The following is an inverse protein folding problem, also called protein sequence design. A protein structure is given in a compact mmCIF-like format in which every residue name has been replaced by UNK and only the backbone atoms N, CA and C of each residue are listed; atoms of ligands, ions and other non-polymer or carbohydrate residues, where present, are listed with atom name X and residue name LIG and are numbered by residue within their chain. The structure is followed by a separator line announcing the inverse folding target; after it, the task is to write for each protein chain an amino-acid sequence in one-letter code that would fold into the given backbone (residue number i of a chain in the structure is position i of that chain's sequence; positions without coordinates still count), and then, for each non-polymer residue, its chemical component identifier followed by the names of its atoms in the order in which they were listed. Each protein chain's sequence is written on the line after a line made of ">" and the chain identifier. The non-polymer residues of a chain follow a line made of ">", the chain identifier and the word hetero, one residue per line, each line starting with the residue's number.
data_IF_388495841188
#
_entry.id   IF_388495841188
#
_cell.length_a   1.000
_cell.length_b   1.000
_cell.length_c   1.000
_cell.angle_alpha   90.00
_cell.angle_beta   90.00
_cell.angle_gamma   90.00
#
_symmetry.space_group_name_H-M   'P 1'
#
loop_
_entity.id
_entity.type
_entity.pdbx_description
1 polymer ?
#
# COMPACT_ATOMS: atom_id res chain seq x y z
N UNK A 1 3.48 -12.35 5.81
CA UNK A 1 4.10 -11.43 6.63
C UNK A 1 3.85 -10.09 5.52
N UNK A 2 3.09 -9.09 6.44
CA UNK A 2 2.96 -7.46 6.19
C UNK A 2 4.26 -7.11 6.71
N UNK A 3 4.87 -5.88 5.48
CA UNK A 3 5.28 -5.00 6.16
C UNK A 3 5.44 -3.58 5.56
N UNK A 4 4.94 -2.54 6.21
CA UNK A 4 5.24 -1.34 5.58
C UNK A 4 5.99 -0.34 5.47
N UNK A 5 6.46 0.40 4.55
CA UNK A 5 7.15 1.41 4.24
C UNK A 5 6.20 2.88 4.21
N UNK A 6 6.65 3.70 5.36
CA UNK A 6 5.74 5.27 4.79
C UNK A 6 6.78 5.77 3.84
N UNK A 7 5.81 6.79 3.23
CA UNK A 7 6.14 7.76 2.16
C UNK A 7 7.82 8.43 2.84
N UNK A 8 8.56 8.47 1.74
CA UNK A 8 9.89 9.68 2.43
C UNK A 8 9.44 10.82 1.88
N UNK A 9 9.15 11.14 0.47
CA UNK A 9 8.99 12.72 0.44
C UNK A 9 7.84 12.46 -0.80
N UNK A 10 7.07 13.32 -0.53
CA UNK A 10 5.48 13.90 -2.03
C UNK A 10 5.39 14.84 -2.34
N UNK A 11 4.73 15.18 -3.41
CA UNK A 11 4.01 16.42 -4.28
C UNK A 11 3.16 16.46 -4.91
N UNK A 12 2.37 17.26 -5.34
CA UNK A 12 1.55 17.58 -6.18
C UNK A 12 2.10 18.55 -7.30
N UNK A 13 2.04 18.53 -8.64
CA UNK A 13 2.42 19.38 -9.42
C UNK A 13 1.24 19.26 -10.25
N UNK A 14 0.87 20.72 -10.93
CA UNK A 14 0.05 21.01 -11.08
C UNK A 14 0.29 21.97 -13.11
N UNK A 15 -0.82 21.76 -13.97
CA UNK A 15 -0.18 22.24 -15.25
C UNK A 15 -0.70 23.34 -15.14
N UNK A 16 -1.69 24.44 -14.91
CA UNK A 16 -2.05 24.87 -15.12
C UNK A 16 -1.11 26.69 -15.35
N UNK A 17 -1.35 27.18 -16.20
CA UNK A 17 -1.38 28.72 -16.15
C UNK A 17 -0.52 29.32 -15.34
N UNK A 18 -1.20 29.12 -14.15
CA UNK A 18 -1.23 30.15 -12.67
C UNK A 18 -0.61 29.59 -11.71
N UNK A 19 -0.38 27.47 -11.46
CA UNK A 19 0.15 26.85 -11.40
C UNK A 19 1.24 26.00 -11.18
N UNK A 20 1.51 26.21 -12.57
CA UNK A 20 2.69 25.44 -13.27
C UNK A 20 4.09 25.28 -12.58
N UNK A 21 4.68 26.36 -11.86
CA UNK A 21 5.41 26.86 -11.25
C UNK A 21 5.61 26.20 -9.50
N UNK A 22 4.06 26.46 -9.05
CA UNK A 22 3.73 26.08 -7.52
C UNK A 22 4.77 24.77 -7.12
N UNK A 23 4.84 24.77 -5.95
CA UNK A 23 5.86 23.36 -5.23
C UNK A 23 4.51 23.15 -3.83
N UNK A 24 3.98 22.23 -3.91
CA UNK A 24 3.47 21.41 -2.54
C UNK A 24 4.01 20.44 -2.16
N UNK A 25 5.30 20.16 -1.55
CA UNK A 25 5.94 19.47 -0.92
C UNK A 25 5.62 19.35 0.76
N UNK A 26 4.85 20.60 1.00
CA UNK A 26 4.61 20.30 2.71
C UNK A 26 2.83 20.32 2.55
N UNK A 27 1.90 20.27 1.45
CA UNK A 27 0.98 20.05 1.19
C UNK A 27 0.59 18.69 1.91
N UNK A 28 -0.55 18.86 2.94
CA UNK A 28 -1.65 17.47 3.79
C UNK A 28 -2.10 16.53 2.81
N UNK A 29 -2.59 17.64 1.49
CA UNK A 29 -3.21 16.37 0.47
C UNK A 29 -2.74 16.60 -0.83
N UNK A 30 -2.14 15.21 -1.28
CA UNK A 30 -2.03 14.92 -2.78
C UNK A 30 -2.58 15.33 -3.71
N UNK A 31 -2.80 15.56 -4.96
CA UNK A 31 -4.04 15.63 -5.97
C UNK A 31 -3.90 14.89 -7.25
N UNK A 32 -4.46 14.25 -7.83
CA UNK A 32 -4.94 13.91 -9.29
C UNK A 32 -6.40 14.47 -9.53
N UNK A 33 -5.80 15.81 -9.93
CA UNK A 33 -6.94 16.67 -10.70
C UNK A 33 -7.01 16.76 -12.08
N UNK A 34 -8.48 17.41 -12.76
CA UNK A 34 -8.57 17.30 -14.22
C UNK A 34 -9.68 18.36 -14.38
N UNK A 35 -9.16 19.77 -14.61
CA UNK A 35 -9.81 20.59 -14.60
C UNK A 35 -10.47 21.05 -16.47
N UNK A 36 -11.94 20.96 -16.75
CA UNK A 36 -12.38 20.55 -18.41
C UNK A 36 -12.90 22.44 -18.53
N UNK A 37 -12.52 23.21 -19.30
CA UNK A 37 -13.32 24.76 -19.44
C UNK A 37 -15.03 23.83 -20.12
N UNK A 38 -15.74 24.40 -19.95
CA UNK A 38 -17.12 24.61 -20.81
C UNK A 38 -17.19 24.54 -22.32
N UNK A 39 -16.10 24.95 -22.91
CA UNK A 39 -15.84 24.79 -24.38
C UNK A 39 -15.04 23.62 -24.71
N UNK A 40 -14.54 22.73 -23.51
CA UNK A 40 -13.73 21.11 -23.67
C UNK A 40 -12.31 21.72 -23.49
N UNK A 41 -11.83 22.75 -23.46
CA UNK A 41 -10.12 22.77 -23.53
C UNK A 41 -9.64 22.33 -21.89
N UNK A 42 -8.98 21.58 -22.01
CA UNK A 42 -7.97 21.29 -20.42
C UNK A 42 -7.57 22.57 -20.39
N UNK A 43 -7.50 22.81 -18.91
CA UNK A 43 -7.40 24.10 -18.18
C UNK A 43 -6.36 23.70 -17.33
N UNK A 44 -5.94 22.74 -16.54
CA UNK A 44 -5.20 21.90 -15.72
C UNK A 44 -5.47 20.58 -15.20
N UNK A 45 -4.29 19.75 -14.99
CA UNK A 45 -4.52 18.81 -14.39
C UNK A 45 -2.97 18.40 -13.70
N UNK A 46 -3.09 17.63 -12.85
CA UNK A 46 -2.05 17.73 -11.50
C UNK A 46 -1.89 16.10 -11.58
N UNK A 47 -0.62 15.66 -10.96
CA UNK A 47 0.11 14.27 -10.53
C UNK A 47 0.84 14.68 -9.47
N UNK A 48 0.79 13.41 -8.85
CA UNK A 48 1.41 13.34 -7.67
C UNK A 48 2.76 12.75 -7.82
N UNK A 49 3.85 13.16 -7.28
CA UNK A 49 5.15 12.28 -7.16
C UNK A 49 5.19 12.21 -5.44
N UNK A 50 5.70 10.23 -5.63
CA UNK A 50 5.77 9.68 -4.36
C UNK A 50 6.99 9.13 -4.30
N UNK A 51 8.19 9.26 -3.63
CA UNK A 51 9.01 8.25 -3.00
C UNK A 51 9.11 7.29 -2.15
N UNK A 52 10.27 5.86 -1.92
CA UNK A 52 9.97 5.38 -0.71
C UNK A 52 11.02 5.10 -0.42
N UNK A 53 11.91 5.28 0.69
CA UNK A 53 13.20 4.40 0.68
C UNK A 53 13.42 2.55 1.03
N UNK A 54 14.18 2.19 -0.25
CA UNK A 54 14.33 1.38 0.18
C UNK A 54 15.68 0.44 0.96
N UNK A 55 15.84 1.00 1.73
CA UNK A 55 17.58 0.32 2.78
C UNK A 55 16.73 -1.03 2.97
N UNK A 56 15.87 -0.72 3.72
CA UNK A 56 15.32 -1.83 4.93
C UNK A 56 14.92 -3.23 3.55
N UNK A 57 13.97 -2.63 2.81
CA UNK A 57 13.68 -3.85 1.79
C UNK A 57 14.77 -3.90 1.02
N UNK A 58 16.00 -3.86 0.77
CA UNK A 58 16.67 -4.06 0.00
C UNK A 58 17.33 -5.30 0.80
N UNK A 59 18.24 -4.53 1.59
CA UNK A 59 18.80 -5.35 3.14
C UNK A 59 18.08 -6.90 3.41
N UNK A 60 16.60 -6.51 3.96
CA UNK A 60 16.10 -7.80 3.59
C UNK A 60 16.16 -9.00 2.59
N UNK A 61 15.77 -8.60 1.60
CA UNK A 61 15.67 -9.45 0.36
C UNK A 61 17.24 -9.93 0.06
N UNK A 62 18.60 -8.98 0.36
CA UNK A 62 19.98 -9.45 0.69
C UNK A 62 19.95 -10.65 1.45
N UNK A 63 19.33 -10.45 2.65
CA UNK A 63 19.40 -11.47 3.86
C UNK A 63 18.22 -12.22 3.36
N UNK A 64 17.25 -12.83 2.94
CA UNK A 64 16.57 -13.79 2.52
C UNK A 64 15.38 -13.48 3.09
N UNK A 65 15.11 -12.40 4.29
CA UNK A 65 13.75 -12.47 4.77
C UNK A 65 12.63 -12.20 3.76
N UNK A 66 12.93 -11.05 2.60
CA UNK A 66 11.77 -10.87 1.63
C UNK A 66 12.21 -11.62 0.13
N UNK A 67 11.31 -12.96 0.18
CA UNK A 67 11.61 -13.62 -0.37
C UNK A 67 11.12 -12.56 -2.18
N UNK A 68 11.52 -13.15 -3.01
CA UNK A 68 11.51 -13.08 -4.08
C UNK A 68 10.03 -13.54 -5.08
N UNK A 69 9.37 -13.62 -4.44
CA UNK A 69 7.38 -14.13 -4.44
C UNK A 69 6.68 -13.00 -3.95
N UNK A 70 7.69 -11.78 -3.30
CA UNK A 70 7.08 -10.95 -2.09
C UNK A 70 6.14 -9.85 -3.39
N UNK A 71 4.77 -9.58 -3.42
CA UNK A 71 4.05 -8.60 -3.80
C UNK A 71 4.82 -7.23 -3.11
N UNK A 72 3.90 -6.00 -3.67
CA UNK A 72 4.26 -4.88 -3.51
C UNK A 72 3.08 -4.39 -4.01
N UNK A 73 2.37 -3.31 -2.80
CA UNK A 73 1.10 -2.71 -2.97
C UNK A 73 1.51 -0.66 -2.60
N UNK A 74 1.43 0.23 -3.56
CA UNK A 74 1.06 1.70 -3.13
C UNK A 74 -0.40 1.58 -2.32
N UNK A 75 -0.50 1.92 -1.38
CA UNK A 75 -1.50 2.56 -0.48
C UNK A 75 -1.49 3.83 -0.34
N UNK A 76 -2.88 4.35 -0.64
CA UNK A 76 -3.25 5.78 -0.84
C UNK A 76 -4.83 5.67 0.00
N UNK A 77 -4.93 6.79 0.65
CA UNK A 77 -5.76 7.09 1.32
C UNK A 77 -6.73 8.26 0.83
N UNK A 78 -7.88 8.13 0.79
CA UNK A 78 -8.74 8.66 0.54
C UNK A 78 -9.30 10.03 1.22
N UNK A 79 -8.67 11.71 0.74
CA UNK A 79 -8.86 12.88 1.86
C UNK A 79 -9.77 13.35 0.77
N UNK A 80 -11.01 12.80 0.89
CA UNK A 80 -12.49 13.57 0.24
C UNK A 80 -12.21 13.84 -0.71
N UNK A 81 -12.15 13.13 -1.75
CA UNK A 81 -12.28 13.39 -2.91
C UNK A 81 -14.11 13.93 -3.99
N UNK A 82 -13.41 14.11 -4.94
CA UNK A 82 -14.87 15.44 -5.03
C UNK A 82 -15.06 15.37 -6.88
N UNK A 83 -16.50 15.04 -7.06
CA UNK A 83 -16.49 15.02 -8.60
C UNK A 83 -16.28 14.12 -9.50
N UNK A 84 -16.25 12.94 -8.51
CA UNK A 84 -15.60 11.44 -9.11
C UNK A 84 -16.15 10.63 -10.44
N UNK A 85 -16.24 10.48 -11.27
CA UNK A 85 -16.68 9.77 -12.61
C UNK A 85 -17.29 8.38 -11.92
N UNK A 86 -18.15 7.67 -12.44
CA UNK A 86 -18.32 6.74 -11.84
C UNK A 86 -17.36 5.20 -11.45
N UNK A 87 -16.53 4.87 -12.97
CA UNK A 87 -15.46 4.36 -13.36
C UNK A 87 -14.47 5.34 -14.00
N UNK A 88 -13.27 4.81 -13.35
CA UNK A 88 -12.07 5.46 -14.00
C UNK A 88 -10.60 4.96 -13.45
N UNK A 89 -9.70 5.35 -14.51
CA UNK A 89 -8.64 4.22 -14.14
C UNK A 89 -7.41 4.95 -13.31
N UNK A 90 -7.00 4.75 -12.20
CA UNK A 90 -5.21 5.92 -11.64
C UNK A 90 -4.49 4.73 -12.01
N UNK A 91 -3.05 5.45 -12.84
CA UNK A 91 -2.09 4.91 -13.20
C UNK A 91 -0.82 5.11 -12.23
N UNK A 92 0.30 4.32 -12.32
CA UNK A 92 1.45 4.77 -11.52
C UNK A 92 2.67 4.16 -12.75
N UNK A 93 3.29 5.64 -12.74
CA UNK A 93 4.46 4.63 -13.37
C UNK A 93 5.62 5.10 -12.52
N UNK A 94 7.31 4.64 -12.94
CA UNK A 94 8.23 4.80 -12.84
C UNK A 94 9.07 6.08 -12.83
N UNK A 95 9.24 7.21 -11.99
CA UNK A 95 9.86 8.42 -12.22
C UNK A 95 11.52 7.71 -12.89
N UNK A 96 11.83 8.88 -14.21
CA UNK A 96 12.91 8.65 -14.66
C UNK A 96 13.93 9.58 -14.77
N UNK A 97 13.39 9.91 -13.60
CA UNK A 97 14.47 11.52 -13.16
C UNK A 97 14.58 11.42 -12.35
N UNK A 98 15.63 11.86 -11.10
CA UNK A 98 15.55 12.15 -9.71
C UNK A 98 14.79 13.66 -9.60
N UNK A 99 14.20 14.05 -8.29
CA UNK A 99 13.65 15.51 -8.01
C UNK A 99 14.02 15.34 -6.44
N UNK A 100 13.49 16.91 -6.18
CA UNK A 100 13.15 17.48 -5.17
C UNK A 100 12.12 17.93 -4.94
N UNK A 101 11.43 17.38 -3.34
CA UNK A 101 10.25 17.78 -2.67
C UNK A 101 10.01 19.55 -2.94
N UNK A 102 10.75 19.87 -2.75
CA UNK A 102 10.68 21.68 -2.16
C UNK A 102 9.81 22.18 -0.34
N UNK A 103 9.23 23.26 -0.48
CA UNK A 103 9.12 23.56 1.05
C UNK A 103 7.49 24.16 0.66
N UNK A 104 7.07 24.34 -0.14
CA UNK A 104 5.74 24.95 -0.87
C UNK A 104 4.42 23.93 -0.01
N UNK A 105 3.25 25.28 -0.18
CA UNK A 105 2.51 24.74 0.03
C UNK A 105 1.04 25.65 -1.14
N UNK A 106 0.14 24.97 -1.61
CA UNK A 106 -1.02 25.45 -2.78
C UNK A 106 -1.29 26.62 -2.14
N UNK A 107 -1.54 27.17 -0.82
CA UNK A 107 -1.69 28.17 -0.30
C UNK A 107 -1.23 29.51 0.17
N UNK A 108 0.34 29.07 -0.38
CA UNK A 108 1.25 29.83 -0.18
C UNK A 108 1.25 31.45 -0.63
N UNK A 109 1.20 32.59 0.06
CA UNK A 109 0.81 34.00 -0.84
C UNK A 109 2.27 34.15 -0.53
N UNK A 110 3.66 34.85 -0.76
CA UNK A 110 3.64 35.05 -1.89
C UNK A 110 4.09 32.92 -2.20
N UNK A 111 3.69 32.58 -4.01
CA UNK A 111 4.19 31.27 -4.50
C UNK A 111 5.23 30.96 -3.85
N UNK A 112 5.50 29.40 -3.47
CA UNK A 112 6.87 28.85 -3.24
C UNK A 112 6.96 28.19 -4.58
N UNK A 113 8.33 28.44 -4.86
CA UNK A 113 8.74 27.64 -6.16
C UNK A 113 9.77 26.93 -6.06
N UNK A 114 10.18 26.51 -5.37
CA UNK A 114 11.44 25.93 -4.98
C UNK A 114 11.09 24.20 -5.13
N UNK A 115 12.65 23.24 -5.22
CA UNK A 115 11.96 21.87 -5.46
C UNK A 115 10.86 21.41 -6.70
N UNK A 116 10.21 20.57 -6.89
CA UNK A 116 9.40 19.60 -7.75
C UNK A 116 8.29 21.05 -8.10
N UNK A 117 7.94 20.89 -9.38
CA UNK A 117 6.89 21.50 -10.04
C UNK A 117 6.67 21.25 -11.47
N UNK A 118 5.65 21.68 -12.32
CA UNK A 118 5.03 21.25 -13.38
C UNK A 118 6.22 20.98 -14.13
N UNK A 119 6.47 22.59 -14.60
CA UNK A 119 8.16 22.72 -15.41
C UNK A 119 9.59 22.18 -14.90
N UNK A 120 9.52 22.16 -13.72
CA UNK A 120 10.95 21.79 -13.18
C UNK A 120 10.80 20.50 -12.16
N UNK A 121 11.81 19.68 -12.40
CA UNK A 121 11.94 18.21 -10.98
C UNK A 121 13.21 18.90 -10.21
N UNK A 122 13.70 20.31 -10.26
CA UNK A 122 14.26 21.02 -9.14
C UNK A 122 14.07 22.46 -9.66
N UNK A 123 13.35 23.46 -9.25
CA UNK A 123 13.23 24.68 -9.15
C UNK A 123 15.42 25.30 -9.11
N UNK A 124 15.09 25.02 -8.14
CA UNK A 124 16.51 25.64 -7.60
C UNK A 124 17.73 26.09 -8.42
N UNK A 125 17.86 24.77 -8.98
CA UNK A 125 18.72 24.36 -10.01
C UNK A 125 18.09 24.39 -11.59
N UNK A 126 17.18 25.25 -11.11
CA UNK A 126 16.10 24.96 -12.99
C UNK A 126 16.32 24.03 -13.73
N UNK A 127 16.40 22.75 -13.28
CA UNK A 127 16.47 21.57 -13.97
C UNK A 127 15.14 21.31 -14.87
N UNK A 128 14.69 21.35 -15.96
CA UNK A 128 13.22 20.68 -16.44
C UNK A 128 12.94 18.81 -16.42
N UNK A 129 11.71 19.12 -16.54
CA UNK A 129 11.50 17.04 -17.05
C UNK A 129 11.99 16.94 -18.14
N UNK A 130 12.78 16.13 -18.61
CA UNK A 130 13.23 15.54 -19.77
C UNK A 130 13.17 14.10 -19.73
N UNK A 131 13.05 13.93 -20.99
CA UNK A 131 13.52 12.19 -21.61
C UNK A 131 14.20 12.13 -22.82
N UNK A 132 14.86 12.09 -22.92
CA UNK A 132 16.72 12.12 -23.69
C UNK A 132 17.18 13.42 -24.17
N UNK A 133 16.22 14.02 -24.86
CA UNK A 133 17.19 15.89 -24.52
C UNK A 133 15.48 16.84 -25.06
N UNK A 134 14.22 16.15 -24.64
CA UNK A 134 12.93 16.98 -25.13
C UNK A 134 12.51 16.99 -23.82
N UNK A 135 11.76 18.40 -23.53
CA UNK A 135 10.88 18.60 -22.59
C UNK A 135 10.17 18.09 -22.39
N UNK A 136 9.31 17.23 -21.19
CA UNK A 136 8.21 16.38 -20.97
C UNK A 136 7.42 17.33 -20.37
N UNK A 137 5.80 16.63 -20.10
CA UNK A 137 4.91 17.80 -19.95
C UNK A 137 4.62 17.47 -17.97
N UNK A 138 5.60 17.69 -17.12
CA UNK A 138 4.92 17.51 -16.02
C UNK A 138 5.51 15.96 -15.72
N UNK A 139 6.63 16.16 -14.58
CA UNK A 139 7.48 14.57 -14.60
C UNK A 139 7.74 14.04 -15.96
N UNK A 140 8.69 13.65 -15.93
CA UNK A 140 9.64 12.47 -16.72
C UNK A 140 9.25 11.06 -15.85
N UNK A 141 8.76 10.08 -16.86
CA UNK A 141 8.61 8.84 -16.54
C UNK A 141 9.01 7.62 -17.84
N UNK A 142 9.09 6.04 -17.11
CA UNK A 142 9.56 5.44 -18.16
C UNK A 142 8.19 5.07 -18.82
N UNK A 143 8.36 5.11 -19.88
CA UNK A 143 7.56 4.38 -21.40
C UNK A 143 7.55 2.72 -21.71
N UNK A 144 8.22 2.07 -21.13
CA UNK A 144 8.44 0.23 -21.61
C UNK A 144 9.66 -0.07 -20.98
N UNK A 145 9.79 -1.12 -20.69
CA UNK A 145 10.59 -1.90 -20.11
C UNK A 145 12.08 -2.14 -20.64
N UNK A 146 12.86 -1.28 -21.58
CA UNK A 146 13.81 -1.13 -22.39
C UNK A 146 14.50 -2.68 -22.05
N UNK A 147 13.65 -3.78 -22.49
CA UNK A 147 14.41 -5.34 -22.68
C UNK A 147 14.30 -5.93 -20.71
N UNK A 148 13.59 -5.48 -19.91
CA UNK A 148 13.83 -5.60 -18.71
C UNK A 148 12.65 -6.72 -18.80
N UNK A 149 12.50 -7.61 -17.64
CA UNK A 149 11.74 -8.75 -17.39
C UNK A 149 9.77 -8.01 -16.60
N UNK A 150 10.67 -6.79 -15.82
CA UNK A 150 9.22 -6.36 -15.55
C UNK A 150 8.58 -5.06 -15.82
N UNK A 151 7.32 -5.01 -15.78
CA UNK A 151 6.96 -3.82 -16.61
C UNK A 151 7.64 -2.67 -15.48
N UNK A 152 6.94 -1.32 -16.54
CA UNK A 152 7.14 0.27 -15.35
C UNK A 152 6.27 0.74 -15.28
N UNK A 153 4.92 0.42 -15.46
CA UNK A 153 3.74 0.92 -15.15
C UNK A 153 2.76 0.07 -14.28
N UNK A 154 1.90 0.05 -13.61
CA UNK A 154 0.60 -0.52 -13.25
C UNK A 154 -0.43 0.66 -13.08
N UNK A 155 -1.73 -0.21 -12.96
CA UNK A 155 -3.00 0.95 -13.43
C UNK A 155 -4.02 -0.10 -11.74
N UNK A 156 -5.08 0.93 -11.46
CA UNK A 156 -5.95 0.70 -10.98
C UNK A 156 -7.38 1.28 -11.01
N UNK A 157 -8.24 -0.07 -11.12
CA UNK A 157 -9.44 1.02 -11.18
C UNK A 157 -10.25 0.91 -10.21
N UNK A 158 -10.64 2.54 -10.71
CA UNK A 158 -11.47 3.50 -9.23
C UNK A 158 -12.84 2.99 -9.75
N UNK A 159 -14.15 2.62 -8.79
CA UNK A 159 -15.31 2.86 -8.96
C UNK A 159 -15.45 3.44 -8.11
N UNK A 160 -17.08 4.12 -8.06
CA UNK A 160 -17.60 5.17 -7.12
C UNK A 160 -17.55 4.77 -5.66
N UNK A 161 -17.80 3.26 -5.47
CA UNK A 161 -17.42 2.99 -4.07
C UNK A 161 -15.70 2.61 -3.64
N UNK A 162 -15.30 3.01 -4.52
CA UNK A 162 -13.97 2.98 -4.07
C UNK A 162 -13.54 4.41 -3.90
N UNK A 163 -12.84 4.42 -2.08
CA UNK A 163 -12.57 5.57 -1.58
C UNK A 163 -10.88 5.10 -1.37
N UNK A 164 -10.38 4.58 -0.88
CA UNK A 164 -8.94 4.29 -0.54
C UNK A 164 -8.09 3.48 -2.06
N UNK A 165 -7.29 3.63 -2.19
CA UNK A 165 -5.87 3.07 -3.47
C UNK A 165 -5.02 1.75 -3.22
N UNK A 166 -5.16 0.51 -3.51
CA UNK A 166 -4.16 -0.28 -3.44
C UNK A 166 -3.86 -0.68 -4.89
N UNK A 167 -2.86 -0.32 -5.09
CA UNK A 167 -2.32 -0.58 -6.69
C UNK A 167 -1.14 -2.16 -6.20
N UNK A 168 -1.09 -2.96 -7.26
CA UNK A 168 -0.09 -3.75 -7.54
C UNK A 168 1.07 -2.97 -8.09
N UNK A 169 1.59 -3.01 -7.54
CA UNK A 169 3.30 -2.07 -7.71
C UNK A 169 4.50 -3.41 -7.83
N UNK A 170 4.33 -4.56 -7.70
CA UNK A 170 5.40 -5.29 -8.16
C UNK A 170 6.28 -5.34 -8.93
N UNK A 171 5.68 -4.88 -10.03
CA UNK A 171 6.78 -4.75 -11.81
C UNK A 171 7.37 -3.30 -11.47
N UNK A 172 7.22 -2.66 -10.95
CA UNK A 172 8.23 -1.24 -10.40
C UNK A 172 8.67 -1.51 -9.61
N UNK A 173 8.81 -1.98 -8.28
CA UNK A 173 9.48 -2.21 -7.16
C UNK A 173 10.48 -2.90 -7.56
N UNK A 174 10.21 -4.44 -7.93
CA UNK A 174 11.09 -5.54 -8.50
C UNK A 174 12.23 -4.44 -9.43
N UNK A 175 11.63 -3.59 -10.25
CA UNK A 175 12.67 -2.92 -11.46
C UNK A 175 13.50 -2.07 -10.72
N UNK A 176 13.56 -1.08 -9.29
CA UNK A 176 14.30 -0.20 -8.81
C UNK A 176 14.85 -1.56 -8.05
N UNK A 177 14.17 -2.52 -7.17
CA UNK A 177 15.53 -3.62 -5.96
C UNK A 177 16.47 -4.38 -7.17
N UNK A 178 16.30 -5.17 -8.36
CA UNK A 178 17.29 -5.54 -9.19
C UNK A 178 17.41 -5.30 -10.28
N UNK A 179 16.74 -4.32 -10.83
CA UNK A 179 17.29 -3.58 -12.12
C UNK A 179 18.12 -1.72 -11.73
N UNK A 180 18.22 -1.17 -10.86
CA UNK A 180 18.51 -0.20 -10.43
C UNK A 180 19.60 0.52 -11.05
N UNK A 181 20.23 -0.07 -11.75
CA UNK A 181 21.41 0.63 -12.72
C UNK A 181 20.86 1.26 -13.94
N UNK A 182 19.55 0.27 -14.56
CA UNK A 182 18.82 1.04 -15.45
C UNK A 182 17.49 1.55 -14.81
N UNK A 183 16.79 1.70 -13.65
CA UNK A 183 15.56 1.77 -13.62
C UNK A 183 16.11 2.35 -11.96
N UNK A 184 16.60 3.48 -11.48
CA UNK A 184 17.21 4.11 -10.23
C UNK A 184 15.82 4.33 -9.66
N UNK A 185 15.96 4.30 -8.23
CA UNK A 185 14.72 4.51 -7.27
C UNK A 185 14.26 6.19 -7.34
N UNK A 186 13.41 6.99 -7.94
CA UNK A 186 13.42 8.12 -8.04
C UNK A 186 11.50 7.89 -7.49
N UNK A 187 11.14 7.26 -7.06
CA UNK A 187 9.98 6.92 -6.08
C UNK A 187 8.85 6.79 -7.72
N UNK A 188 7.12 7.27 -7.45
CA UNK A 188 6.48 6.65 -8.57
C UNK A 188 5.74 8.23 -8.96
N UNK A 189 5.47 8.25 -10.08
CA UNK A 189 4.00 9.49 -10.77
C UNK A 189 2.75 8.40 -10.72
N UNK A 190 2.14 9.13 -9.96
CA UNK A 190 0.56 8.80 -9.73
C UNK A 190 -0.49 9.65 -10.69
N UNK A 191 -0.98 9.40 -11.95
CA UNK A 191 -1.23 10.24 -12.72
C UNK A 191 -2.71 9.34 -13.31
N UNK A 192 -3.94 10.19 -14.03
CA UNK A 192 -4.69 9.74 -15.40
C UNK A 192 -3.52 9.02 -16.67
N UNK A 193 -4.58 8.41 -17.28
CA UNK A 193 -3.62 8.28 -18.64
C UNK A 193 -3.59 9.29 -19.40
N UNK A 194 -2.38 9.61 -19.68
CA UNK A 194 -1.87 10.05 -20.81
C UNK A 194 -1.12 10.05 -21.98
N UNK A 195 -1.23 10.65 -22.96
CA UNK A 195 -0.06 10.51 -23.91
C UNK A 195 1.35 10.66 -23.25
N UNK A 196 2.64 9.88 -23.43
CA UNK A 196 3.44 10.47 -23.90
C UNK A 196 3.90 11.90 -24.90
N UNK A 197 3.77 13.28 -24.78
CA UNK A 197 4.04 14.02 -25.93
C UNK A 197 5.11 14.85 -25.23
N UNK A 198 5.81 15.24 -26.58
CA UNK A 198 7.11 15.89 -26.67
C UNK A 198 6.51 17.41 -26.46
N UNK A 199 6.99 18.24 -25.77
CA UNK A 199 6.70 19.79 -25.91
C UNK A 199 8.35 20.14 -26.20
N UNK A 200 7.79 21.54 -26.12
CA UNK A 200 9.09 22.81 -26.79
C UNK A 200 9.04 23.75 -25.77
N UNK A 201 7.91 23.77 -25.29
CA UNK A 201 7.73 25.27 -24.07
C UNK A 201 7.26 24.24 -23.01
N UNK A 202 6.90 24.91 -21.95
CA UNK A 202 6.43 24.41 -20.51
C UNK A 202 5.30 24.37 -20.66
N UNK A 203 3.91 24.65 -21.59
CA UNK A 203 3.08 24.28 -21.24
C UNK A 203 2.50 22.74 -21.40
N UNK A 204 1.47 22.59 -20.76
CA UNK A 204 0.94 21.52 -21.40
C UNK A 204 0.38 20.95 -22.40
N UNK A 205 0.94 20.07 -22.94
CA UNK A 205 0.50 19.19 -24.51
C UNK A 205 -0.26 17.54 -23.94
N UNK A 206 -1.92 17.89 -23.97
CA UNK A 206 -2.46 16.70 -24.30
C UNK A 206 -2.50 15.68 -25.23
N UNK A 207 -1.62 16.38 -26.61
CA UNK A 207 -1.45 15.40 -27.55
C UNK A 207 -3.11 15.42 -28.18
N UNK A 208 -3.00 14.88 -29.51
CA UNK A 208 -4.01 14.23 -30.31
C UNK A 208 -5.41 13.00 -29.90
N UNK A 209 -5.02 12.32 -29.11
CA UNK A 209 -5.45 11.08 -28.67
C UNK A 209 -6.36 11.16 -27.77
N UNK A 210 -7.56 11.72 -27.53
CA UNK A 210 -8.95 11.82 -27.06
C UNK A 210 -9.40 10.69 -26.59
N UNK A 211 -9.15 9.39 -26.36
CA UNK A 211 -9.15 8.25 -25.96
C UNK A 211 -8.68 8.17 -24.57
N UNK A 212 -7.01 9.23 -23.58
CA UNK A 212 -6.86 9.32 -23.25
C UNK A 212 -7.54 10.05 -22.12
N UNK A 213 -6.85 10.11 -20.81
CA UNK A 213 -7.75 10.54 -19.90
C UNK A 213 -7.32 12.06 -20.07
N UNK A 214 -6.56 12.32 -19.70
CA UNK A 214 -5.82 13.71 -19.80
C UNK A 214 -5.94 14.22 -20.92
N UNK A 215 -6.09 13.67 -22.49
CA UNK A 215 -6.41 14.29 -23.30
C UNK A 215 -7.37 14.38 -23.91
N UNK A 216 -8.53 13.90 -23.02
CA UNK A 216 -10.16 14.18 -23.61
C UNK A 216 -10.81 15.28 -22.93
N UNK A 217 -11.84 15.57 -23.41
CA UNK A 217 -12.64 16.33 -22.91
C UNK A 217 -13.56 16.16 -21.69
N UNK A 218 -13.49 14.59 -21.35
CA UNK A 218 -14.32 14.60 -20.15
C UNK A 218 -13.60 14.87 -18.74
N UNK A 219 -14.77 14.98 -17.87
CA UNK A 219 -14.43 15.61 -16.32
C UNK A 219 -14.34 14.37 -15.54
N UNK A 220 -13.54 14.42 -14.89
CA UNK A 220 -12.99 13.19 -14.39
C UNK A 220 -12.28 13.54 -12.47
N UNK A 221 -13.45 14.58 -12.36
CA UNK A 221 -13.08 15.61 -10.91
C UNK A 221 -11.87 15.08 -10.09
N UNK A 222 -11.63 15.39 -8.82
CA UNK A 222 -10.29 15.68 -7.97
C UNK A 222 -10.42 14.54 -7.13
N UNK A 223 -9.75 13.42 -7.25
CA UNK A 223 -9.17 12.54 -6.31
C UNK A 223 -7.79 12.88 -5.57
N UNK A 224 -8.00 13.36 -4.54
CA UNK A 224 -7.82 13.94 -3.14
C UNK A 224 -7.09 12.97 -2.38
N UNK A 225 -5.59 12.75 -1.84
CA UNK A 225 -5.23 11.66 -1.08
C UNK A 225 -4.06 12.90 0.15
N UNK A 226 -4.08 11.59 1.16
CA UNK A 226 -3.65 12.38 2.12
C UNK A 226 -1.75 12.21 2.13
N UNK A 227 -1.29 13.12 1.89
CA UNK A 227 0.41 13.27 2.27
C UNK A 227 0.95 12.60 3.09
N UNK A 228 2.49 12.61 3.02
CA UNK A 228 3.05 12.41 4.11
C UNK A 228 2.70 13.05 5.13
N UNK A 229 2.88 14.34 4.98
CA UNK A 229 2.81 15.95 5.89
C UNK A 229 1.40 15.83 6.88
N UNK A 230 0.00 14.46 6.29
CA UNK A 230 -1.21 14.63 6.68
C UNK A 230 -1.28 14.66 8.19
N UNK A 231 -0.68 14.74 9.17
CA UNK A 231 -0.88 15.06 10.54
C UNK A 231 -1.86 13.45 10.83
N UNK A 232 -2.31 13.51 9.89
CA UNK A 232 -3.24 11.78 10.15
C UNK A 232 -2.80 10.34 10.25
N UNK A 233 -3.54 9.43 10.44
CA UNK A 233 -3.11 7.99 10.16
C UNK A 233 -3.04 7.04 9.14
N UNK A 234 -2.99 8.11 7.91
CA UNK A 234 -3.17 7.60 6.48
C UNK A 234 -2.10 8.54 5.89
N UNK A 235 -1.04 8.23 6.15
CA UNK A 235 -0.20 8.58 4.77
C UNK A 235 -0.11 7.94 3.93
N UNK A 236 0.58 7.72 2.72
CA UNK A 236 1.00 6.75 1.82
C UNK A 236 1.69 5.90 2.46
N UNK A 237 1.97 4.78 1.87
CA UNK A 237 2.64 3.20 2.30
C UNK A 237 3.09 2.85 1.40
N UNK A 238 3.93 1.57 1.07
CA UNK A 238 4.59 0.67 0.31
C UNK A 238 4.38 -0.32 1.39
N UNK A 239 3.56 -1.25 1.22
CA UNK A 239 3.14 -2.55 1.71
C UNK A 239 4.17 -3.62 0.55
N UNK A 240 4.77 -4.23 1.39
CA UNK A 240 5.31 -5.57 1.33
C UNK A 240 4.47 -6.82 1.91
N UNK A 241 4.39 -7.88 0.73
CA UNK A 241 3.52 -8.96 1.64
C UNK A 241 3.95 -10.23 0.87
N UNK A 242 4.53 -11.26 1.67
CA UNK A 242 4.79 -12.24 1.38
C UNK A 242 4.18 -13.29 2.46
N UNK A 243 4.17 -14.45 1.71
CA UNK A 243 3.57 -15.96 2.68
C UNK A 243 4.66 -16.23 3.63
N UNK A 244 5.09 -16.22 4.89
CA UNK A 244 6.25 -16.58 5.59
C UNK A 244 5.65 -17.63 6.76
N UNK A 245 4.25 -18.48 6.28
CA UNK A 245 4.09 -19.49 6.69
C UNK A 245 4.50 -20.34 6.66
N UNK A 246 4.96 -22.01 8.10
CA UNK A 246 6.00 -22.60 8.03
C UNK A 246 4.97 -24.04 9.08
N UNK A 247 5.30 -24.97 8.82
CA UNK A 247 4.00 -26.11 9.03
C UNK A 247 5.13 -27.33 9.47
N UNK A 248 5.41 -27.46 10.68
CA UNK A 248 6.14 -28.63 11.66
C UNK A 248 4.97 -28.67 12.94
N UNK A 249 4.48 -29.83 13.16
CA UNK A 249 3.47 -30.04 14.24
C UNK A 249 3.58 -30.43 15.24
N UNK A 250 4.98 -31.27 15.07
CA UNK A 250 5.62 -32.19 16.06
C UNK A 250 4.71 -33.30 15.79
N UNK A 251 4.35 -33.09 17.78
CA UNK A 251 3.74 -34.04 18.37
C UNK A 251 2.27 -34.01 18.47
N UNK A 252 1.89 -32.70 18.16
CA UNK A 252 0.79 -32.02 18.17
C UNK A 252 -0.76 -32.85 17.54
N UNK A 253 -1.91 -33.11 17.97
CA UNK A 253 -2.60 -33.79 17.18
C UNK A 253 -3.74 -32.61 16.72
N UNK A 254 -4.22 -32.90 15.42
CA UNK A 254 -5.67 -32.28 14.51
C UNK A 254 -6.49 -32.27 15.14
N UNK A 255 -7.26 -30.93 15.03
CA UNK A 255 -8.96 -30.82 15.48
C UNK A 255 -9.36 -31.70 14.39
N UNK A 256 -10.62 -32.21 14.75
CA UNK A 256 -11.32 -32.78 13.48
C UNK A 256 -12.41 -32.01 13.11
N UNK A 257 -13.08 -32.59 12.14
CA UNK A 257 -13.98 -31.72 11.46
C UNK A 257 -14.89 -31.41 12.56
N UNK A 258 -15.56 -32.09 13.39
CA UNK A 258 -16.68 -31.84 14.22
C UNK A 258 -15.92 -30.55 15.09
N UNK A 259 -14.85 -30.67 15.28
CA UNK A 259 -13.85 -29.75 16.31
C UNK A 259 -13.76 -28.45 15.64
N UNK A 260 -13.65 -28.44 14.49
CA UNK A 260 -13.67 -26.68 13.57
C UNK A 260 -15.35 -25.87 13.63
N UNK A 261 -16.32 -27.06 13.56
CA UNK A 261 -17.41 -26.47 13.78
C UNK A 261 -17.94 -25.74 15.19
N UNK A 262 -17.31 -26.14 16.14
CA UNK A 262 -17.71 -25.68 17.59
C UNK A 262 -16.06 -25.57 17.93
N UNK A 263 -15.36 -24.31 17.45
CA UNK A 263 -13.93 -23.91 17.47
C UNK A 263 -13.86 -23.07 18.96
N UNK A 264 -13.28 -22.53 19.68
CA UNK A 264 -12.90 -21.55 20.29
C UNK A 264 -11.34 -21.41 19.69
N UNK A 265 -11.09 -20.06 19.72
CA UNK A 265 -10.01 -19.58 19.55
C UNK A 265 -9.14 -18.58 20.77
N UNK A 266 -8.26 -18.56 21.04
CA UNK A 266 -7.75 -17.51 22.26
C UNK A 266 -6.04 -17.51 21.56
N UNK A 267 -5.64 -16.18 22.17
CA UNK A 267 -4.09 -16.18 22.36
C UNK A 267 -3.39 -16.28 23.69
N UNK A 268 -2.26 -17.34 23.27
CA UNK A 268 -1.14 -17.66 24.45
C UNK A 268 -0.42 -16.57 24.75
N UNK A 269 -0.77 -15.96 26.28
CA UNK A 269 0.39 -14.29 26.65
C UNK A 269 0.24 -13.01 25.66
N UNK A 270 -0.86 -12.99 25.22
CA UNK A 270 -1.24 -11.69 24.48
C UNK A 270 -1.09 -10.67 25.84
N UNK A 271 -0.13 -9.15 25.14
CA UNK A 271 0.11 -8.51 26.12
C UNK A 271 -0.33 -7.35 25.80
N UNK A 272 -1.22 -6.76 26.46
CA UNK A 272 -1.28 -5.23 26.44
C UNK A 272 -0.62 -4.20 25.50
N UNK A 273 0.48 -4.25 25.72
CA UNK A 273 1.68 -3.40 25.01
C UNK A 273 2.53 -3.79 24.26
N UNK A 274 3.11 -3.66 23.02
CA UNK A 274 3.87 -4.17 22.56
C UNK A 274 4.89 -2.69 21.96
N UNK A 275 6.29 -2.64 22.04
CA UNK A 275 7.23 -1.66 21.34
C UNK A 275 6.99 -1.53 19.56
N UNK A 276 7.33 -0.37 19.38
CA UNK A 276 7.32 0.02 17.95
C UNK A 276 8.56 -0.37 17.41
N UNK A 277 8.80 -1.36 16.45
CA UNK A 277 10.22 -1.44 15.35
C UNK A 277 10.58 -2.90 16.17
N UNK A 278 9.53 -3.64 17.09
CA UNK A 278 9.95 -4.99 17.07
C UNK A 278 9.01 -5.85 16.01
N UNK A 279 9.38 -7.52 16.41
CA UNK A 279 8.67 -8.40 15.51
C UNK A 279 8.32 -9.40 17.00
N UNK A 280 7.32 -9.73 16.43
CA UNK A 280 6.54 -10.31 17.92
C UNK A 280 5.88 -11.52 16.99
N UNK A 281 6.03 -12.58 17.95
CA UNK A 281 5.52 -13.96 17.77
C UNK A 281 4.32 -14.54 18.26
N UNK A 282 3.23 -14.11 17.82
CA UNK A 282 1.87 -14.32 18.66
C UNK A 282 2.09 -15.90 18.92
N UNK A 283 1.31 -16.24 19.39
CA UNK A 283 0.85 -17.93 19.83
C UNK A 283 -0.93 -17.73 19.94
N UNK A 284 -1.59 -18.75 18.53
CA UNK A 284 -2.32 -18.83 18.92
C UNK A 284 -3.56 -20.11 19.48
N UNK A 285 -4.18 -20.49 19.60
CA UNK A 285 -4.76 -21.71 20.08
C UNK A 285 -6.04 -22.19 19.50
N UNK A 286 -6.56 -23.26 18.64
CA UNK A 286 -8.18 -23.70 18.41
C UNK A 286 -8.17 -25.08 19.48
N UNK A 287 -9.03 -24.92 20.14
CA UNK A 287 -9.46 -25.80 20.75
C UNK A 287 -11.16 -26.04 20.66
N UNK A 288 -11.89 -27.50 20.81
CA UNK A 288 -13.05 -27.38 21.23
C UNK A 288 -14.00 -26.32 22.32
N UNK A 289 -15.05 -26.31 21.94
CA UNK A 289 -16.00 -25.80 23.09
C UNK A 289 -16.25 -26.85 24.17
N UNK A 290 -16.33 -27.51 23.62
CA UNK A 290 -16.89 -29.00 24.48
C UNK A 290 -16.35 -29.91 24.28
N UNK A 291 -15.25 -30.20 24.82
CA UNK A 291 -14.27 -31.67 25.07
C UNK A 291 -14.46 -32.46 25.55
N UNK A 292 -14.22 -33.80 25.22
CA UNK A 292 -14.36 -34.96 25.51
C UNK A 292 -13.81 -35.50 26.60
N UNK A 293 -14.51 -35.41 27.49
CA UNK A 293 -13.88 -36.09 29.09
C UNK A 293 -12.98 -37.29 28.51
N UNK A 294 -11.55 -37.54 29.00
CA UNK A 294 -11.06 -38.79 28.95
C UNK A 294 -10.28 -39.31 30.17
N UNK A 295 -10.25 -40.63 30.82
CA UNK A 295 -9.13 -40.57 31.39
C UNK A 295 -7.56 -40.18 31.43
N UNK A 296 -7.56 -39.39 31.24
CA UNK A 296 -5.57 -38.81 30.90
C UNK A 296 -5.31 -38.16 32.21
N UNK A 297 -3.57 -37.97 32.73
CA UNK A 297 -3.02 -37.08 33.24
C UNK A 297 -3.20 -35.79 33.51
N UNK A 298 -2.85 -35.11 32.34
CA UNK A 298 -3.73 -33.74 31.64
C UNK A 298 -5.20 -33.30 31.41
N UNK A 299 -5.67 -32.65 31.65
CA UNK A 299 -7.29 -32.15 31.37
C UNK A 299 -6.97 -31.96 29.57
N UNK A 300 -8.47 -32.07 29.09
CA UNK A 300 -8.14 -32.45 27.56
C UNK A 300 -8.51 -30.96 27.19
N UNK A 301 -8.54 -29.83 28.12
CA UNK A 301 -9.07 -28.38 27.74
C UNK A 301 -7.45 -27.76 27.73
N UNK A 302 -6.45 -28.25 28.34
CA UNK A 302 -5.12 -28.03 28.30
C UNK A 302 -4.34 -28.88 27.18
N UNK A 303 -4.51 -29.32 26.17
CA UNK A 303 -4.17 -29.94 25.15
C UNK A 303 -4.01 -29.34 24.11
N UNK A 304 -2.88 -28.60 23.55
CA UNK A 304 -2.65 -27.82 22.57
C UNK A 304 -2.95 -29.02 20.95
N UNK A 305 -4.00 -27.96 20.12
CA UNK A 305 -3.94 -29.15 18.98
C UNK A 305 -3.51 -27.69 17.70
N UNK A 306 -3.48 -28.56 16.67
CA UNK A 306 -3.46 -27.86 15.72
C UNK A 306 -4.88 -27.39 14.54
N UNK A 307 -4.47 -26.12 14.10
CA UNK A 307 -5.48 -25.37 13.29
C UNK A 307 -5.15 -26.04 11.65
N UNK A 308 -5.72 -26.39 10.99
CA UNK A 308 -6.12 -26.60 9.42
C UNK A 308 -5.07 -26.14 8.64
N UNK A 309 -4.09 -26.22 8.63
CA UNK A 309 -2.71 -25.91 7.42
C UNK A 309 -3.60 -25.03 6.38
N UNK A 310 -2.87 -23.93 5.85
CA UNK A 310 -3.02 -23.10 4.93
C UNK A 310 -4.86 -22.42 4.99
N UNK A 311 -5.28 -22.81 5.71
CA UNK A 311 -6.70 -22.65 5.91
C UNK A 311 -7.35 -21.50 7.02
N UNK A 312 -6.01 -21.01 7.68
CA UNK A 312 -6.24 -20.27 9.09
C UNK A 312 -5.55 -18.59 8.41
N UNK A 313 -5.77 -18.29 8.39
CA UNK A 313 -5.36 -16.55 8.63
C UNK A 313 -5.47 -15.45 9.73
N UNK A 314 -4.93 -14.52 9.98
CA UNK A 314 -5.20 -13.45 10.84
C UNK A 314 -5.65 -12.17 10.06
N UNK A 315 -6.44 -11.13 10.80
CA UNK A 315 -6.22 -9.95 10.60
C UNK A 315 -6.37 -9.04 11.49
N UNK A 316 -5.74 -7.57 11.34
CA UNK A 316 -5.62 -6.57 11.91
C UNK A 316 -6.64 -5.14 11.60
N UNK A 317 -7.32 -5.45 12.90
CA UNK A 317 -7.84 -3.70 12.91
C UNK A 317 -7.94 -2.96 13.57
N UNK A 318 -7.52 -1.56 13.48
CA UNK A 318 -7.87 -0.16 14.43
C UNK A 318 -9.08 -0.17 15.21
N UNK A 319 -9.03 -0.07 16.58
CA UNK A 319 -10.04 -1.02 17.67
C UNK A 319 -10.98 0.25 17.25
N UNK A 320 -10.44 1.68 17.28
CA UNK A 320 -11.40 2.26 17.32
C UNK A 320 -12.28 2.91 15.93
N UNK A 321 -11.50 2.86 14.93
CA UNK A 321 -11.98 3.19 13.57
C UNK A 321 -12.60 2.12 12.83
N UNK A 322 -12.33 0.51 13.61
CA UNK A 322 -12.97 -0.67 12.35
C UNK A 322 -11.79 -0.78 11.29
N UNK A 323 -11.03 0.33 10.76
CA UNK A 323 -10.23 -0.15 9.57
C UNK A 323 -9.16 -1.16 9.39
N UNK A 324 -9.26 -1.84 8.44
CA UNK A 324 -8.79 -3.01 7.86
C UNK A 324 -7.20 -2.70 7.70
N UNK A 325 -6.41 -2.71 8.80
CA UNK A 325 -4.92 -2.44 8.40
C UNK A 325 -4.28 -3.70 8.35
N UNK A 326 -4.92 -5.05 8.59
CA UNK A 326 -3.69 -6.27 7.71
C UNK A 326 -5.39 -7.16 7.13
N UNK A 327 -5.08 -7.36 6.01
CA UNK A 327 -6.24 -8.00 5.45
C UNK A 327 -5.95 -9.54 5.95
N UNK A 328 -7.44 -10.18 5.66
CA UNK A 328 -7.32 -11.98 5.40
C UNK A 328 -5.85 -12.09 4.20
N UNK A 329 -5.51 -12.67 3.87
CA UNK A 329 -5.07 -13.25 2.85
C UNK A 329 -3.64 -13.85 3.37
N UNK A 330 -2.64 -14.70 1.68
CA UNK A 330 -1.44 -14.94 2.09
C UNK A 330 -0.46 -14.91 2.92
N UNK A 331 -0.44 -13.35 2.50
CA UNK A 331 0.69 -12.68 3.92
C UNK A 331 0.04 -12.75 5.32
N UNK A 332 -1.04 -13.10 5.72
CA UNK A 332 -1.63 -13.52 7.31
C UNK A 332 -2.28 -14.73 7.10
N UNK A 333 -1.24 -15.56 6.86
CA UNK A 333 -1.40 -17.41 6.74
C UNK A 333 -0.58 -17.88 8.62
N UNK A 334 -1.56 -18.53 9.18
CA UNK A 334 -1.04 -19.21 10.62
C UNK A 334 -0.47 -19.85 10.38
N UNK A 335 0.93 -20.19 10.77
CA UNK A 335 1.51 -21.18 11.03
C UNK A 335 1.66 -22.45 12.57
N UNK A 336 1.86 -23.16 12.16
CA UNK A 336 2.70 -24.42 13.47
C UNK A 336 3.70 -24.73 13.59
N UNK A 337 3.99 -24.58 14.93
CA UNK A 337 5.40 -25.19 15.62
C UNK A 337 4.94 -26.60 16.39
N UNK A 338 5.61 -27.20 16.92
CA UNK A 338 5.66 -28.54 17.47
C UNK A 338 5.05 -27.63 19.24
N UNK A 339 5.03 -26.64 19.34
CA UNK A 339 4.68 -25.79 20.68
C UNK A 339 2.99 -25.56 20.43
N UNK A 340 2.57 -24.76 19.20
CA UNK A 340 1.12 -24.52 18.98
C UNK A 340 1.04 -23.38 17.64
N UNK A 341 0.11 -23.18 17.03
CA UNK A 341 -0.11 -22.77 16.25
C UNK A 341 0.48 -20.79 16.61
N UNK A 342 1.17 -20.24 15.59
CA UNK A 342 1.89 -19.46 15.46
C UNK A 342 1.69 -17.61 14.51
N UNK A 343 1.85 -16.54 14.54
CA UNK A 343 2.30 -16.02 12.94
C UNK A 343 3.44 -14.75 13.55
N UNK A 344 3.73 -14.30 12.65
CA UNK A 344 4.66 -13.38 13.15
C UNK A 344 4.09 -11.88 12.78
N UNK A 345 4.55 -10.83 13.75
CA UNK A 345 3.97 -9.51 12.67
C UNK A 345 4.84 -8.14 13.50
N UNK A 346 5.30 -7.62 12.62
CA UNK A 346 6.08 -6.33 12.72
C UNK A 346 5.29 -5.13 12.93
N UNK A 347 5.69 -4.98 14.37
CA UNK A 347 4.62 -3.52 15.13
C UNK A 347 5.00 -2.21 13.85
N UNK A 348 5.90 -2.00 13.90
CA UNK A 348 5.80 -0.91 12.14
C UNK A 348 4.97 -0.66 11.25
N UNK A 349 3.95 -1.82 11.17
CA UNK A 349 3.01 -1.99 10.40
C UNK A 349 1.70 -0.94 10.84
N UNK A 350 2.21 -0.42 12.59
CA UNK A 350 1.08 0.09 13.09
C UNK A 350 1.73 1.86 13.85
N UNK A 351 0.88 2.32 13.73
CA UNK A 351 1.27 3.99 14.47
C UNK A 351 0.92 3.57 15.80
N UNK A 352 2.21 4.08 16.64
CA UNK A 352 2.20 3.80 18.10
C UNK A 352 0.75 5.05 18.16
N UNK A 353 0.91 4.57 19.76
CA UNK A 353 -0.08 5.20 20.60
C UNK A 353 -1.79 4.53 20.22
N UNK A 354 -1.69 4.25 19.62
CA UNK A 354 -3.18 3.26 19.56
C UNK A 354 -3.45 1.55 19.52
N UNK A 355 -4.72 1.33 19.78
CA UNK A 355 -4.97 0.26 20.16
C UNK A 355 -5.40 -0.59 18.69
N UNK A 356 -5.17 -1.87 18.57
CA UNK A 356 -5.30 -2.53 17.50
C UNK A 356 -6.02 -3.37 17.92
N UNK A 357 -6.77 -4.60 17.18
CA UNK A 357 -7.60 -5.91 17.53
C UNK A 357 -7.59 -6.75 16.37
N UNK A 358 -7.18 -8.40 16.86
CA UNK A 358 -6.64 -9.25 16.14
C UNK A 358 -8.05 -9.64 15.71
N UNK A 359 -8.19 -10.14 14.42
CA UNK A 359 -9.46 -11.01 14.27
C UNK A 359 -9.02 -12.81 13.32
N UNK A 360 -9.60 -13.95 13.51
CA UNK A 360 -8.95 -14.88 12.91
C UNK A 360 -9.49 -15.39 12.51
N UNK A 361 -9.52 -15.69 11.27
CA UNK A 361 -10.26 -16.59 10.03
C UNK A 361 -10.14 -18.14 10.01
N UNK A 362 -11.00 -19.18 10.18
CA UNK A 362 -10.75 -20.26 9.79
C UNK A 362 -11.31 -21.44 8.27
N UNK A 363 -11.13 -21.31 7.45
CA UNK A 363 -11.42 -21.74 6.30
C UNK A 363 -11.62 -23.14 6.31
N UNK A 364 -12.75 -23.89 6.87
CA UNK A 364 -13.32 -25.42 6.59
C UNK A 364 -13.86 -25.74 5.89
N UNK A 365 -13.58 -27.08 4.85
CA UNK A 365 -14.31 -27.82 3.91
C UNK A 365 -13.90 -27.37 2.62
N UNK A 366 -13.95 -28.13 1.28
CA UNK A 366 -14.02 -27.31 0.35
C UNK A 366 -15.02 -27.78 -0.85
N UNK A 367 -15.51 -26.90 -2.14
CA UNK A 367 -16.13 -26.28 -2.80
C UNK A 367 -17.82 -25.55 -2.75
N UNK A 368 -18.15 -26.61 -2.35
CA UNK A 368 -19.82 -26.31 -2.19
C UNK A 368 -19.91 -26.35 -0.98
N UNK A 369 -18.97 -27.39 -0.20
CA UNK A 369 -19.01 -26.93 1.56
C UNK A 369 -18.09 -26.39 2.11
N UNK A 370 -17.52 -24.91 1.51
CA UNK A 370 -16.69 -24.41 1.87
C UNK A 370 -17.18 -23.51 2.85
N UNK A 371 -17.56 -23.61 4.32
CA UNK A 371 -17.22 -22.38 5.27
C UNK A 371 -16.23 -21.68 5.75
N UNK A 372 -16.97 -20.55 5.99
CA UNK A 372 -15.62 -19.29 6.31
C UNK A 372 -16.17 -18.45 7.99
N UNK A 373 -15.58 -19.01 8.68
CA UNK A 373 -15.67 -18.60 10.08
C UNK A 373 -14.91 -17.51 10.76
N UNK A 374 -15.06 -16.02 11.03
CA UNK A 374 -14.28 -15.08 11.98
C UNK A 374 -14.74 -15.33 12.78
N UNK A 375 -13.60 -15.31 13.82
CA UNK A 375 -13.28 -15.32 15.14
C UNK A 375 -12.83 -13.13 15.74
N UNK A 376 -13.98 -12.67 16.20
CA UNK A 376 -13.63 -12.03 16.88
C UNK A 376 -13.94 -11.51 18.31
N UNK A 377 -13.43 -11.99 19.29
CA UNK A 377 -13.24 -12.10 20.44
C UNK A 377 -12.35 -10.51 21.38
N UNK A 378 -12.71 -9.41 20.84
CA UNK A 378 -12.28 -8.40 20.76
C UNK A 378 -10.61 -8.37 21.79
N UNK A 379 -9.69 -9.34 21.25
CA UNK A 379 -8.24 -9.36 21.36
C UNK A 379 -7.26 -8.14 21.06
N UNK A 380 -7.58 -7.68 21.95
CA UNK A 380 -7.06 -6.04 21.98
C UNK A 380 -5.41 -5.98 22.54
N UNK A 381 -4.53 -4.90 21.31
CA UNK A 381 -3.29 -4.36 21.84
C UNK A 381 -3.07 -3.13 21.88
N UNK A 382 -1.90 -2.29 21.99
CA UNK A 382 -1.31 -1.09 22.21
C UNK A 382 -0.01 -1.40 21.62
N UNK A 383 0.07 -0.28 20.44
CA UNK A 383 1.60 0.01 20.18
C UNK A 383 2.09 0.55 20.67
N UNK A 384 3.15 0.90 21.21
CA UNK A 384 3.68 1.87 22.04
C UNK A 384 5.19 2.67 21.63
N UNK A 385 5.62 3.65 22.09
CA UNK A 385 7.12 3.89 21.69
C UNK A 385 8.19 3.04 22.37
#
# INVERSE_FOLDING_TARGET
>A
MHFFQFGNRDTTIFSGGTTSSINTGLDEILEVNKIVANDGTIQNISRILIDFDYANISQSVIEGRIPSTAKYYLNLYDASSEELLADQNLFVYMVSGSWSEGTGKLDHNPVTTDGASYQYRNQDAKTPWVTGSVLTDGGSWFTGSMGGQYKVSSSFALTKATRDVRVDVTDLVKNHLYSSSLFPNNGFLVKRESLYTSSVDFSFNPGGDTTKDESSSTRLGNLKFFSTDTHTIYPPKLEVVWDDSSWDTGSLSALSSSDLERLKIYFQNLRQEYQEKSIVKLRVVGRELYPTTTFATTPSELTIKYLPSASVFYSVRDAETEEVIIPFGSGSAISCDSTSNFFNIQMDAFQAERNYRFLVQVVSGSGASKEINIYDDEFEFRVVR
#
